data_IF_677570354574
#
_entry.id   IF_677570354574
#
_cell.length_a   1.000
_cell.length_b   1.000
_cell.length_c   1.000
_cell.angle_alpha   90.00
_cell.angle_beta   90.00
_cell.angle_gamma   90.00
#
_symmetry.space_group_name_H-M   'P 1'
#
loop_
_entity.id
_entity.type
_entity.pdbx_description
1 polymer ?
#
# COMPACT_ATOMS: atom_id res chain seq x y z
N UNK A 1 13.48 8.61 57.19
CA UNK A 1 14.99 8.40 57.07
C UNK A 1 14.45 7.45 55.34
N UNK A 2 14.74 8.65 54.81
CA UNK A 2 16.53 8.97 54.23
C UNK A 2 16.14 8.22 52.37
N UNK A 3 16.52 8.84 51.00
CA UNK A 3 17.45 9.50 51.39
C UNK A 3 17.19 10.07 49.72
N UNK A 4 17.53 11.29 49.43
CA UNK A 4 17.25 12.03 47.91
C UNK A 4 17.68 13.39 48.33
N UNK A 5 19.08 13.68 48.06
CA UNK A 5 19.70 14.86 47.78
C UNK A 5 20.61 14.80 47.03
N UNK A 6 21.73 14.85 45.84
CA UNK A 6 21.71 16.19 45.42
C UNK A 6 23.13 16.62 45.75
N UNK A 7 24.26 16.97 45.23
CA UNK A 7 25.08 18.11 44.96
C UNK A 7 26.26 17.92 45.99
N UNK A 8 27.18 18.36 45.18
CA UNK A 8 28.57 18.67 45.56
C UNK A 8 29.69 18.16 45.55
N UNK A 9 30.46 18.15 44.78
CA UNK A 9 32.00 18.12 44.89
C UNK A 9 32.40 19.23 43.45
N UNK A 10 32.66 20.10 43.62
CA UNK A 10 34.47 21.34 42.95
C UNK A 10 34.95 21.04 44.77
N UNK A 11 36.64 21.45 44.63
CA UNK A 11 36.86 22.42 43.30
C UNK A 11 38.43 21.53 42.71
N UNK A 12 39.25 21.81 41.74
CA UNK A 12 40.51 22.20 41.77
C UNK A 12 40.89 23.12 40.57
N UNK A 13 41.17 24.09 40.75
CA UNK A 13 42.10 24.96 39.53
C UNK A 13 43.28 24.38 39.57
N UNK A 14 44.06 24.23 38.38
CA UNK A 14 45.23 25.23 37.96
C UNK A 14 46.41 23.90 37.17
N UNK A 15 46.51 24.28 35.99
CA UNK A 15 48.07 24.44 35.35
C UNK A 15 48.85 23.56 34.97
N UNK A 16 48.81 22.80 33.93
CA UNK A 16 49.82 22.54 33.06
C UNK A 16 49.97 23.44 31.61
N UNK A 17 50.67 23.64 30.98
CA UNK A 17 50.61 24.86 29.92
C UNK A 17 52.01 23.65 28.82
N UNK A 18 50.89 23.60 27.44
CA UNK A 18 51.88 23.25 26.56
C UNK A 18 52.10 21.92 26.05
N UNK A 19 51.32 21.56 25.11
CA UNK A 19 51.62 20.52 24.19
C UNK A 19 51.21 21.14 22.77
N UNK A 20 51.85 21.57 21.78
CA UNK A 20 51.98 21.76 20.33
C UNK A 20 50.81 21.86 19.85
N UNK A 21 49.83 22.65 19.10
CA UNK A 21 49.36 22.84 18.12
C UNK A 21 50.06 22.49 16.78
N UNK A 22 50.67 21.23 16.56
CA UNK A 22 51.10 20.35 15.53
C UNK A 22 50.01 21.08 14.13
N UNK A 23 49.74 22.43 14.01
CA UNK A 23 49.48 22.25 12.43
C UNK A 23 50.71 22.20 11.71
N UNK A 24 50.65 20.64 11.20
CA UNK A 24 51.24 20.25 9.84
C UNK A 24 50.87 21.28 8.41
N UNK A 25 51.41 21.68 8.21
CA UNK A 25 51.14 23.03 6.88
C UNK A 25 51.39 21.82 6.00
N UNK A 26 50.04 21.06 5.18
CA UNK A 26 50.53 21.01 4.66
C UNK A 26 50.33 22.08 2.94
N UNK A 27 51.48 21.62 2.38
CA UNK A 27 51.12 22.48 0.95
C UNK A 27 49.84 22.89 0.41
N UNK A 28 49.66 24.06 0.63
CA UNK A 28 48.87 24.42 0.06
C UNK A 28 48.13 24.02 -1.19
N UNK A 29 49.09 23.43 -2.15
CA UNK A 29 48.96 22.04 -3.26
C UNK A 29 48.10 20.87 -2.83
N UNK A 30 48.37 21.00 -1.78
CA UNK A 30 47.99 18.97 -1.51
C UNK A 30 46.47 19.55 -0.79
N UNK A 31 45.85 20.35 0.19
CA UNK A 31 45.02 20.65 0.81
C UNK A 31 43.56 20.79 -0.96
N UNK A 32 44.57 21.72 -1.36
CA UNK A 32 43.54 21.94 -2.88
C UNK A 32 43.14 20.68 -3.70
N UNK A 33 44.28 19.96 -3.83
CA UNK A 33 43.83 18.77 -4.41
C UNK A 33 43.19 17.85 -3.92
N UNK A 34 42.97 17.48 -1.98
CA UNK A 34 41.99 16.75 -1.72
C UNK A 34 40.88 17.53 -1.87
N UNK A 35 40.58 19.39 -1.43
CA UNK A 35 39.80 19.56 -1.95
C UNK A 35 38.48 19.25 -3.01
N UNK A 36 39.05 19.47 -4.33
CA UNK A 36 38.66 19.11 -5.63
C UNK A 36 37.92 17.81 -5.59
N UNK A 37 38.98 16.67 -5.18
CA UNK A 37 38.82 15.18 -4.82
C UNK A 37 37.61 15.44 -4.19
N UNK A 38 37.40 15.75 -2.97
CA UNK A 38 35.80 15.67 -2.13
C UNK A 38 34.77 16.55 -2.79
N UNK A 39 35.02 17.47 -3.70
CA UNK A 39 34.15 17.97 -4.36
C UNK A 39 33.09 17.16 -5.50
N UNK A 40 34.34 16.49 -5.76
CA UNK A 40 33.84 15.75 -7.25
C UNK A 40 33.14 14.45 -6.63
N UNK A 41 33.61 14.12 -5.64
CA UNK A 41 32.84 12.45 -4.49
C UNK A 41 31.77 13.03 -4.03
N UNK A 42 31.05 14.35 -3.56
CA UNK A 42 30.00 15.21 -3.36
C UNK A 42 29.28 15.03 -4.50
N UNK A 43 29.64 15.70 -5.65
CA UNK A 43 29.03 15.60 -6.75
C UNK A 43 28.22 14.21 -7.04
N UNK A 44 29.28 13.28 -7.11
CA UNK A 44 28.57 12.07 -7.66
C UNK A 44 27.67 10.90 -6.63
N UNK A 45 27.67 11.77 -5.14
CA UNK A 45 26.81 11.19 -4.33
C UNK A 45 25.92 12.10 -4.23
N UNK A 46 25.93 13.11 -4.86
CA UNK A 46 24.68 13.51 -5.06
C UNK A 46 23.68 12.99 -5.93
N UNK A 47 24.25 13.52 -7.23
CA UNK A 47 23.90 12.49 -8.56
C UNK A 47 23.40 10.92 -8.01
N UNK A 48 24.15 10.15 -7.48
CA UNK A 48 23.39 8.77 -7.09
C UNK A 48 22.56 9.07 -6.18
N UNK A 49 22.12 9.91 -4.75
CA UNK A 49 21.20 10.38 -4.62
C UNK A 49 19.78 10.95 -5.39
N UNK A 50 19.76 11.44 -5.90
CA UNK A 50 18.77 12.19 -7.20
C UNK A 50 18.28 11.01 -7.67
N UNK A 51 19.30 9.88 -8.27
CA UNK A 51 18.72 8.93 -9.44
C UNK A 51 17.80 7.87 -8.32
N UNK A 52 18.81 7.26 -6.77
CA UNK A 52 17.63 6.56 -6.23
C UNK A 52 16.43 7.58 -5.38
N UNK A 53 16.59 8.75 -5.67
CA UNK A 53 15.09 9.79 -5.34
C UNK A 53 13.96 9.17 -6.55
N UNK A 54 14.80 9.36 -7.54
CA UNK A 54 13.47 9.21 -8.15
C UNK A 54 13.48 7.66 -9.15
N UNK A 55 14.61 6.71 -8.65
CA UNK A 55 14.00 5.45 -8.86
C UNK A 55 12.44 4.83 -7.88
N UNK A 56 13.20 5.34 -6.66
CA UNK A 56 12.14 5.47 -5.52
C UNK A 56 10.60 5.90 -5.85
N UNK A 57 11.02 6.83 -5.96
CA UNK A 57 8.87 7.65 -6.50
C UNK A 57 8.66 7.32 -7.59
N UNK A 58 9.28 6.30 -8.83
CA UNK A 58 8.84 5.89 -9.77
C UNK A 58 8.11 4.63 -9.08
N UNK A 59 8.89 3.61 -8.41
CA UNK A 59 8.44 2.33 -7.98
C UNK A 59 7.41 2.88 -6.98
N UNK A 60 7.35 3.90 -6.29
CA UNK A 60 5.94 4.25 -5.26
C UNK A 60 5.38 4.24 -6.23
N UNK A 61 5.38 4.91 -7.20
CA UNK A 61 3.88 5.39 -8.31
C UNK A 61 3.50 3.72 -8.84
N UNK A 62 4.73 2.87 -9.24
CA UNK A 62 4.39 1.43 -10.15
C UNK A 62 3.55 0.60 -9.03
N UNK A 63 3.79 0.61 -7.62
CA UNK A 63 3.29 -0.20 -6.38
C UNK A 63 1.97 0.15 -6.48
N UNK A 64 1.74 1.59 -6.21
CA UNK A 64 0.15 2.49 -5.83
C UNK A 64 -0.55 2.06 -6.90
N UNK A 65 -0.12 1.31 -7.80
CA UNK A 65 -0.96 1.45 -9.09
C UNK A 65 -1.52 -0.08 -9.41
N UNK A 66 -0.26 -1.08 -8.99
CA UNK A 66 -0.04 -2.45 -8.81
C UNK A 66 -1.44 -3.01 -7.31
N UNK A 67 -0.92 -2.32 -6.50
CA UNK A 67 -1.86 -2.47 -5.39
C UNK A 67 -3.40 -2.27 -5.60
N UNK A 68 -3.65 -1.12 -6.21
CA UNK A 68 -5.18 0.00 -6.95
C UNK A 68 -5.68 -1.75 -7.61
N UNK A 69 -4.97 -2.10 -8.37
CA UNK A 69 -5.42 -3.03 -9.56
C UNK A 69 -5.68 -4.30 -9.27
N UNK A 70 -5.00 -5.03 -8.15
CA UNK A 70 -5.09 -6.20 -6.98
C UNK A 70 -6.53 -6.37 -6.55
N UNK A 71 -6.78 -5.17 -5.67
CA UNK A 71 -7.59 -4.42 -5.15
C UNK A 71 -9.03 -4.70 -6.10
N UNK A 72 -8.78 -3.84 -7.05
CA UNK A 72 -9.98 -3.86 -7.85
C UNK A 72 -10.26 -5.18 -8.48
N UNK A 73 -8.90 -5.78 -9.05
CA UNK A 73 -9.55 -7.28 -9.83
C UNK A 73 -9.41 -8.76 -8.75
N UNK A 74 -9.14 -8.65 -7.76
CA UNK A 74 -9.12 -9.64 -6.30
C UNK A 74 -10.23 -10.34 -6.75
N UNK A 75 -11.48 -10.03 -6.22
CA UNK A 75 -12.83 -10.52 -6.64
C UNK A 75 -13.66 -10.91 -8.18
N UNK A 76 -12.38 -10.32 -9.19
CA UNK A 76 -12.87 -10.64 -10.95
C UNK A 76 -13.44 -12.30 -10.66
N UNK A 77 -12.49 -13.15 -10.31
CA UNK A 77 -12.85 -14.79 -10.59
C UNK A 77 -14.21 -14.91 -9.67
N UNK A 78 -14.06 -14.84 -8.69
CA UNK A 78 -15.21 -15.03 -7.37
C UNK A 78 -16.66 -14.32 -8.37
N UNK A 79 -16.53 -13.18 -8.26
CA UNK A 79 -17.84 -12.70 -9.21
C UNK A 79 -17.74 -13.48 -10.54
N UNK A 80 -17.26 -13.79 -11.65
CA UNK A 80 -17.16 -14.66 -12.87
C UNK A 80 -18.22 -15.54 -12.16
N UNK A 81 -17.41 -16.83 -11.36
CA UNK A 81 -18.44 -17.69 -10.78
C UNK A 81 -19.93 -17.46 -10.40
N UNK A 82 -19.72 -16.03 -9.54
CA UNK A 82 -21.23 -16.43 -8.74
C UNK A 82 -21.92 -15.68 -10.07
N UNK A 83 -21.88 -15.15 -11.03
CA UNK A 83 -22.33 -15.07 -12.53
C UNK A 83 -22.94 -16.51 -13.45
N UNK A 84 -22.43 -17.22 -12.85
CA UNK A 84 -22.97 -18.64 -13.72
C UNK A 84 -23.93 -18.87 -12.44
N UNK A 85 -24.08 -18.79 -11.48
CA UNK A 85 -25.09 -18.99 -10.17
C UNK A 85 -26.25 -18.52 -10.48
N UNK A 86 -26.03 -17.25 -11.05
CA UNK A 86 -27.03 -16.38 -10.85
C UNK A 86 -27.91 -16.66 -12.32
N UNK A 87 -26.71 -17.36 -13.48
CA UNK A 87 -27.82 -17.66 -14.75
C UNK A 87 -28.42 -18.91 -14.55
N UNK A 88 -27.91 -19.66 -14.03
CA UNK A 88 -28.68 -20.81 -13.57
C UNK A 88 -29.69 -20.69 -12.48
N UNK A 89 -29.83 -19.87 -11.57
CA UNK A 89 -31.24 -19.38 -11.04
C UNK A 89 -31.98 -19.04 -11.95
N UNK A 90 -31.45 -18.14 -12.73
CA UNK A 90 -32.23 -17.64 -14.10
C UNK A 90 -33.16 -18.86 -15.42
N UNK A 91 -32.04 -19.95 -15.35
CA UNK A 91 -32.34 -21.24 -16.20
C UNK A 91 -33.41 -21.74 -15.21
N UNK A 92 -33.24 -21.68 -14.22
CA UNK A 92 -34.18 -22.61 -13.38
C UNK A 92 -35.67 -22.16 -12.87
N UNK A 93 -35.90 -20.68 -13.51
CA UNK A 93 -36.93 -20.08 -13.37
C UNK A 93 -37.66 -20.33 -14.83
N UNK A 94 -36.93 -19.98 -15.78
CA UNK A 94 -37.27 -20.18 -17.02
C UNK A 94 -37.93 -21.52 -17.82
N UNK A 95 -37.09 -22.46 -16.98
CA UNK A 95 -37.70 -23.81 -17.18
C UNK A 95 -38.72 -24.49 -16.32
N UNK A 96 -39.47 -23.53 -15.82
CA UNK A 96 -40.18 -24.06 -14.96
C UNK A 96 -41.72 -23.91 -16.48
N UNK A 97 -42.85 -24.63 -16.59
CA UNK A 97 -43.61 -25.02 -17.39
C UNK A 97 -45.14 -23.60 -17.04
N UNK A 98 -45.28 -23.50 -18.36
CA UNK A 98 -46.72 -22.34 -18.00
C UNK A 98 -47.65 -22.55 -17.72
N UNK A 99 -48.22 -23.39 -17.47
CA UNK A 99 -49.38 -24.39 -17.19
C UNK A 99 -49.16 -24.93 -15.38
N UNK A 100 -48.08 -24.91 -15.59
CA UNK A 100 -46.96 -24.79 -14.04
C UNK A 100 -47.38 -23.74 -13.29
N UNK A 101 -47.20 -22.25 -13.90
CA UNK A 101 -47.44 -21.25 -13.01
C UNK A 101 -48.39 -20.65 -13.08
N UNK A 102 -49.45 -21.19 -14.12
CA UNK A 102 -50.32 -20.89 -14.48
C UNK A 102 -51.88 -21.51 -13.19
N UNK A 103 -51.18 -22.58 -12.94
CA UNK A 103 -51.95 -23.87 -12.05
C UNK A 103 -52.65 -23.11 -10.50
N UNK A 104 -51.78 -21.82 -10.04
CA UNK A 104 -52.52 -21.45 -9.21
C UNK A 104 -51.96 -21.88 -7.99
N UNK A 105 -51.03 -22.47 -7.53
CA UNK A 105 -50.80 -23.16 -6.60
C UNK A 105 -49.88 -22.08 -5.65
N UNK A 106 -50.44 -21.79 -4.93
CA UNK A 106 -49.75 -20.75 -3.61
C UNK A 106 -48.33 -20.78 -3.23
N UNK A 107 -47.99 -22.41 -2.82
CA UNK A 107 -46.72 -22.26 -3.03
C UNK A 107 -45.73 -22.65 -3.69
N UNK A 108 -45.78 -22.95 -5.45
CA UNK A 108 -45.14 -22.68 -6.22
C UNK A 108 -44.55 -21.30 -6.30
N UNK A 109 -45.31 -20.47 -6.44
CA UNK A 109 -45.84 -19.18 -6.78
C UNK A 109 -44.69 -17.90 -5.64
N UNK A 110 -45.06 -18.93 -4.64
CA UNK A 110 -43.99 -17.97 -2.97
C UNK A 110 -42.72 -18.24 -3.27
N UNK A 111 -42.65 -19.93 -3.88
CA UNK A 111 -40.94 -20.58 -4.09
C UNK A 111 -40.44 -19.22 -5.31
N UNK A 112 -40.71 -19.14 -6.43
CA UNK A 112 -40.75 -18.24 -7.95
C UNK A 112 -40.12 -17.13 -7.56
N UNK A 113 -41.16 -16.33 -6.58
CA UNK A 113 -40.86 -15.12 -5.96
C UNK A 113 -39.95 -15.15 -4.98
N UNK A 114 -39.99 -16.25 -4.36
CA UNK A 114 -38.24 -15.67 -3.49
C UNK A 114 -36.97 -16.04 -4.00
N UNK A 115 -37.11 -17.10 -5.02
CA UNK A 115 -35.90 -17.13 -5.88
C UNK A 115 -35.70 -16.04 -6.84
N UNK A 116 -36.31 -15.36 -7.64
CA UNK A 116 -36.24 -14.36 -8.48
C UNK A 116 -35.68 -12.65 -7.48
N UNK A 117 -35.94 -12.89 -6.23
CA UNK A 117 -35.59 -12.27 -5.31
C UNK A 117 -34.46 -12.37 -4.71
N UNK A 118 -33.84 -13.81 -4.61
CA UNK A 118 -32.96 -13.97 -4.51
C UNK A 118 -32.27 -13.52 -5.68
N UNK A 119 -31.99 -14.02 -6.90
CA UNK A 119 -31.65 -13.81 -8.05
C UNK A 119 -30.72 -11.84 -7.70
N UNK A 120 -32.34 -11.14 -7.57
CA UNK A 120 -31.63 -9.88 -7.72
C UNK A 120 -30.90 -9.35 -6.53
N UNK A 121 -31.18 -9.93 -5.28
CA UNK A 121 -30.28 -9.10 -4.41
C UNK A 121 -28.92 -9.76 -4.54
N UNK A 122 -28.41 -11.10 -5.49
CA UNK A 122 -27.16 -11.20 -6.04
C UNK A 122 -26.27 -10.20 -7.04
N UNK A 123 -27.17 -9.82 -7.73
CA UNK A 123 -27.59 -9.35 -8.83
C UNK A 123 -26.80 -7.75 -8.31
N UNK A 124 -27.73 -7.51 -7.25
CA UNK A 124 -27.32 -6.14 -6.83
C UNK A 124 -26.06 -6.11 -5.75
N UNK A 125 -25.69 -7.37 -5.37
CA UNK A 125 -24.20 -7.18 -4.62
C UNK A 125 -23.21 -7.06 -5.59
N UNK A 126 -23.62 -7.90 -6.84
CA UNK A 126 -22.17 -8.12 -7.64
C UNK A 126 -21.86 -6.40 -8.14
N UNK A 127 -22.97 -5.59 -8.29
CA UNK A 127 -22.98 -4.59 -8.35
C UNK A 127 -22.24 -3.40 -7.65
N UNK A 128 -22.67 -3.38 -6.32
CA UNK A 128 -21.77 -2.97 -4.96
C UNK A 128 -20.56 -3.28 -5.23
N UNK A 129 -19.79 -4.52 -5.67
CA UNK A 129 -18.82 -4.75 -6.44
C UNK A 129 -17.91 -4.43 -7.33
N UNK A 130 -18.81 -3.69 -8.28
CA UNK A 130 -18.46 -2.61 -9.34
C UNK A 130 -18.73 -3.90 -10.74
N UNK A 131 -19.30 -4.77 -10.37
CA UNK A 131 -19.63 -5.58 -11.47
C UNK A 131 -21.26 -5.08 -12.13
N UNK A 132 -20.95 -5.20 -13.35
CA UNK A 132 -22.78 -4.64 -13.75
C UNK A 132 -22.91 -5.39 -14.88
N UNK A 133 -24.00 -5.43 -15.29
CA UNK A 133 -24.64 -6.21 -16.51
C UNK A 133 -24.46 -5.01 -17.66
N UNK A 134 -23.99 -5.59 -18.86
CA UNK A 134 -23.85 -5.25 -19.99
C UNK A 134 -25.00 -4.66 -20.50
#
# INVERSE_FOLDING_TARGET
MSDQAKDERAPDEAETAGAATEHTQGSADGDYEALVRLLKENDELKDRALRVAAEMENLRRRTARDVHDARAYAVANFARDMLSVSDNLRRALDAIPAESKASGDAGLKSLIEGVELTERAMLSALERHGVKKL
#
